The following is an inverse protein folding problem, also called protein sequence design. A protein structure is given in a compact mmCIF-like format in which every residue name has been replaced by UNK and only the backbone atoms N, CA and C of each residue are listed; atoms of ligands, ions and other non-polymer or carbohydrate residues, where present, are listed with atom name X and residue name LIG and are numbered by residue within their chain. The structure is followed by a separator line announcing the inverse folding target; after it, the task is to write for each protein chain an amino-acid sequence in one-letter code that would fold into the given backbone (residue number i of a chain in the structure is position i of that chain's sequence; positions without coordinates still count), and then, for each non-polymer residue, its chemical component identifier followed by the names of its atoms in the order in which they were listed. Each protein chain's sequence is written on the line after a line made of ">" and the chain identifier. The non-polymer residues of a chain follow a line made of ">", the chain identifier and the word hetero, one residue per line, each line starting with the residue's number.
data_IF_021111092504
#
_entry.id   IF_021111092504
#
_cell.length_a   1.000
_cell.length_b   1.000
_cell.length_c   1.000
_cell.angle_alpha   90.00
_cell.angle_beta   90.00
_cell.angle_gamma   90.00
#
_symmetry.space_group_name_H-M   'P 1'
#
loop_
_entity.id
_entity.type
_entity.pdbx_description
1 polymer ?
#
# COMPACT_ATOMS: atom_id res chain seq x y z
N UNK A 1 36.71 -64.27 21.41
CA UNK A 1 37.24 -63.22 22.03
C UNK A 1 35.89 -61.89 21.01
N UNK A 2 35.54 -61.30 21.19
CA UNK A 2 34.24 -60.16 20.69
C UNK A 2 35.61 -58.90 20.78
N UNK A 3 35.32 -58.60 19.26
CA UNK A 3 35.90 -57.07 18.69
C UNK A 3 34.98 -56.04 19.00
N UNK A 4 35.39 -55.53 20.03
CA UNK A 4 34.52 -54.09 20.61
C UNK A 4 35.16 -52.25 19.60
N UNK A 5 34.10 -52.50 18.85
CA UNK A 5 34.17 -51.23 17.93
C UNK A 5 34.03 -49.94 19.23
N UNK A 6 34.67 -49.08 19.38
CA UNK A 6 35.00 -47.69 20.00
C UNK A 6 34.09 -47.04 19.16
N UNK A 7 32.91 -46.51 19.64
CA UNK A 7 32.06 -45.60 19.31
C UNK A 7 32.22 -44.28 20.01
N UNK A 8 33.16 -42.75 19.48
CA UNK A 8 33.04 -41.38 19.96
C UNK A 8 32.06 -41.07 20.29
N UNK A 9 31.66 -40.17 21.50
CA UNK A 9 30.60 -39.28 21.80
C UNK A 9 30.28 -38.38 20.88
N UNK A 10 29.00 -38.50 20.40
CA UNK A 10 28.89 -37.18 19.30
C UNK A 10 29.07 -35.88 19.80
N UNK A 11 29.60 -35.21 19.88
CA UNK A 11 29.46 -33.53 20.84
C UNK A 11 28.38 -33.15 20.28
N UNK A 12 27.53 -32.97 21.00
CA UNK A 12 26.33 -31.89 21.12
C UNK A 12 26.38 -30.22 21.01
N UNK A 13 26.59 -29.60 19.84
CA UNK A 13 26.82 -28.37 20.05
C UNK A 13 26.20 -27.44 20.51
N UNK A 14 26.17 -26.44 21.20
CA UNK A 14 25.16 -25.54 22.23
C UNK A 14 24.43 -24.92 21.39
N UNK A 15 23.06 -24.85 21.60
CA UNK A 15 22.24 -24.26 20.85
C UNK A 15 22.14 -22.69 20.97
N UNK A 16 23.04 -22.24 21.54
CA UNK A 16 23.67 -20.53 21.75
C UNK A 16 24.02 -20.20 20.03
N UNK A 17 24.76 -21.43 20.23
CA UNK A 17 26.16 -21.40 18.75
C UNK A 17 25.55 -20.61 17.19
N UNK A 18 24.14 -21.59 17.42
CA UNK A 18 23.51 -21.11 16.49
C UNK A 18 22.73 -20.05 15.91
N UNK A 19 21.93 -19.78 17.19
CA UNK A 19 21.65 -18.35 17.27
C UNK A 19 22.84 -17.12 17.03
N UNK A 20 24.14 -17.38 17.60
CA UNK A 20 24.76 -16.35 17.39
C UNK A 20 25.27 -16.45 15.86
N UNK A 21 25.31 -17.66 14.59
CA UNK A 21 25.35 -17.93 13.39
C UNK A 21 24.55 -17.26 12.80
N UNK A 22 22.93 -17.29 12.90
CA UNK A 22 21.66 -17.06 12.45
C UNK A 22 21.89 -15.27 12.39
N UNK A 23 22.08 -14.45 13.82
CA UNK A 23 22.49 -13.42 13.92
C UNK A 23 23.46 -12.45 13.37
N UNK A 24 24.60 -13.16 13.09
CA UNK A 24 25.65 -12.78 11.83
C UNK A 24 25.56 -13.35 10.91
N UNK A 25 24.88 -14.23 10.20
CA UNK A 25 24.10 -14.00 8.97
C UNK A 25 22.76 -12.81 8.60
N UNK A 26 22.33 -12.51 9.61
CA UNK A 26 21.32 -11.86 9.41
C UNK A 26 22.30 -10.37 9.21
N UNK A 27 22.82 -9.88 10.19
CA UNK A 27 24.13 -8.91 10.51
C UNK A 27 24.40 -8.55 9.09
N UNK A 28 24.96 -9.74 8.35
CA UNK A 28 25.90 -9.44 7.25
C UNK A 28 24.79 -9.78 6.04
N UNK A 29 24.19 -10.10 6.29
CA UNK A 29 22.77 -10.06 5.06
C UNK A 29 22.31 -8.06 4.99
N UNK A 30 22.14 -8.00 5.81
CA UNK A 30 21.80 -6.29 6.14
C UNK A 30 22.66 -5.66 6.28
N UNK A 31 24.13 -5.55 5.98
CA UNK A 31 25.43 -5.17 5.30
C UNK A 31 25.70 -4.91 4.22
N UNK A 32 25.23 -6.07 3.75
CA UNK A 32 25.68 -6.41 2.13
C UNK A 32 24.48 -5.71 1.82
N UNK A 33 22.70 -5.84 2.23
CA UNK A 33 21.59 -4.95 1.64
C UNK A 33 22.08 -3.58 1.19
N UNK A 34 22.85 -2.53 2.57
CA UNK A 34 23.10 -1.05 2.68
C UNK A 34 24.07 -0.84 1.36
N UNK A 35 25.40 -2.09 0.91
CA UNK A 35 26.02 -1.65 -0.45
C UNK A 35 25.18 -1.93 -2.06
N UNK A 36 23.67 -2.94 -1.57
CA UNK A 36 23.63 -3.56 -2.82
C UNK A 36 23.21 -1.73 -3.22
N UNK A 37 23.29 -1.49 -4.72
CA UNK A 37 23.03 -0.41 -5.37
C UNK A 37 21.34 -0.70 -5.45
N UNK A 38 20.47 1.15 -5.70
CA UNK A 38 19.21 1.00 -5.62
C UNK A 38 18.05 -0.29 -6.45
N UNK A 39 18.83 -0.16 -7.88
CA UNK A 39 18.13 -0.32 -8.55
C UNK A 39 17.96 -2.21 -7.65
N UNK A 40 18.80 -3.03 -7.18
CA UNK A 40 19.08 -4.45 -7.21
C UNK A 40 18.07 -4.08 -5.53
N UNK A 41 17.77 -3.37 -4.63
CA UNK A 41 16.96 -3.30 -3.98
C UNK A 41 15.54 -3.42 -4.30
N UNK A 42 15.13 -2.88 -5.26
CA UNK A 42 14.05 -2.74 -6.08
C UNK A 42 13.70 -4.06 -6.59
N UNK A 43 14.54 -4.86 -7.40
CA UNK A 43 14.52 -6.15 -7.65
C UNK A 43 13.97 -6.79 -6.90
N UNK A 44 14.47 -6.76 -5.20
CA UNK A 44 14.37 -7.77 -4.11
C UNK A 44 13.18 -7.57 -3.72
N UNK A 45 12.52 -6.18 -3.80
CA UNK A 45 11.32 -5.95 -3.29
C UNK A 45 9.89 -6.08 -4.25
N UNK A 46 10.84 -6.51 -5.64
CA UNK A 46 9.82 -6.93 -6.63
C UNK A 46 9.60 -8.48 -6.16
N UNK A 47 10.46 -9.02 -5.79
CA UNK A 47 10.31 -10.67 -5.44
C UNK A 47 9.71 -10.96 -4.08
N UNK A 48 9.93 -9.99 -3.43
CA UNK A 48 9.21 -10.52 -1.86
C UNK A 48 7.90 -9.68 -2.35
N UNK A 49 6.67 -8.56 -3.15
CA UNK A 49 5.73 -8.58 -3.05
C UNK A 49 5.44 -9.80 -3.84
N UNK A 50 5.86 -10.73 -4.75
CA UNK A 50 5.41 -11.63 -5.74
C UNK A 50 5.09 -12.97 -4.52
N UNK A 51 6.15 -13.48 -3.61
CA UNK A 51 6.82 -14.14 -2.66
C UNK A 51 4.97 -13.86 -1.69
N UNK A 52 5.22 -12.50 -1.26
CA UNK A 52 3.57 -12.46 0.02
C UNK A 52 2.35 -12.60 -1.47
N UNK A 53 2.20 -12.62 -2.27
CA UNK A 53 0.89 -12.68 -2.62
C UNK A 53 0.74 -13.65 -3.24
N UNK A 54 1.86 -14.84 -3.27
CA UNK A 54 2.03 -15.98 -3.40
C UNK A 54 1.43 -16.69 -2.40
N UNK A 55 1.75 -16.19 -1.54
CA UNK A 55 1.51 -16.53 0.06
C UNK A 55 0.24 -16.80 0.05
N UNK A 56 -0.56 -15.31 0.17
CA UNK A 56 -1.49 -14.99 0.31
C UNK A 56 -2.80 -15.81 -0.25
N UNK A 57 -2.70 -15.65 -1.65
CA UNK A 57 -3.40 -16.74 -2.76
C UNK A 57 -3.27 -18.27 -2.53
N UNK A 58 -2.86 -19.00 -1.74
CA UNK A 58 -2.35 -20.44 -0.97
C UNK A 58 -3.01 -20.26 0.13
N UNK A 59 -2.84 -19.08 1.29
CA UNK A 59 -3.12 -19.26 2.03
C UNK A 59 -4.63 -18.97 2.47
N UNK A 60 -4.98 -18.20 0.98
CA UNK A 60 -6.70 -18.40 1.58
C UNK A 60 -7.42 -19.26 0.33
N UNK A 61 -6.71 -20.38 -0.24
CA UNK A 61 -7.44 -21.05 -1.31
C UNK A 61 -8.19 -22.17 -1.00
N UNK A 62 -9.07 -21.86 0.05
CA UNK A 62 -9.98 -22.79 0.63
C UNK A 62 -11.26 -21.71 0.53
N UNK A 63 -10.98 -20.93 0.75
CA UNK A 63 -12.36 -19.24 0.25
C UNK A 63 -12.57 -19.81 -1.00
N UNK A 64 -13.98 -19.21 -1.05
CA UNK A 64 -14.63 -19.20 -2.46
C UNK A 64 -14.26 -18.17 -3.26
N UNK A 65 -14.36 -18.49 -4.75
CA UNK A 65 -13.68 -17.70 -5.48
C UNK A 65 -14.06 -17.26 -6.91
N UNK A 66 -14.61 -15.78 -7.24
CA UNK A 66 -15.11 -15.49 -8.48
C UNK A 66 -13.57 -14.30 -9.11
N UNK A 67 -13.35 -14.52 -10.49
CA UNK A 67 -12.67 -13.98 -11.27
C UNK A 67 -12.97 -13.62 -12.57
N UNK A 68 -12.69 -12.58 -12.90
CA UNK A 68 -12.46 -12.09 -14.66
C UNK A 68 -11.18 -11.85 -14.80
N UNK A 69 -10.87 -11.00 -15.96
CA UNK A 69 -9.96 -10.54 -16.74
C UNK A 69 -8.67 -10.20 -16.07
N UNK A 70 -8.81 -8.90 -14.92
CA UNK A 70 -8.23 -8.38 -13.95
C UNK A 70 -8.16 -8.57 -12.57
N UNK A 71 -9.04 -9.49 -12.12
CA UNK A 71 -9.09 -9.92 -10.69
C UNK A 71 -8.91 -10.92 -10.37
N UNK A 72 -8.73 -11.23 -9.09
CA UNK A 72 -9.00 -12.88 -8.60
C UNK A 72 -10.11 -12.26 -6.91
N UNK A 73 -11.13 -12.97 -6.82
CA UNK A 73 -11.60 -12.44 -5.87
C UNK A 73 -11.61 -13.59 -4.79
N UNK A 74 -11.13 -13.46 -3.18
CA UNK A 74 -11.73 -14.88 -2.54
C UNK A 74 -12.06 -13.82 -1.28
N UNK A 75 -13.55 -15.28 -0.72
CA UNK A 75 -14.14 -14.30 -0.20
C UNK A 75 -15.06 -15.93 0.43
N UNK A 76 -15.75 -15.68 2.12
CA UNK A 76 -16.20 -16.09 2.01
C UNK A 76 -18.13 -16.65 1.92
N UNK A 77 -19.10 -17.94 2.06
CA UNK A 77 -19.91 -18.20 0.93
C UNK A 77 -21.33 -17.23 1.62
N UNK A 78 -21.01 -16.50 2.79
CA UNK A 78 -21.87 -15.50 3.76
C UNK A 78 -22.20 -14.55 2.67
N UNK A 79 -20.83 -13.78 2.08
CA UNK A 79 -20.04 -12.85 1.23
C UNK A 79 -20.05 -12.62 0.08
N UNK A 80 -21.28 -13.90 -0.54
CA UNK A 80 -21.20 -13.87 -2.18
C UNK A 80 -21.72 -12.75 -2.93
N UNK A 81 -22.71 -12.45 -2.29
CA UNK A 81 -23.17 -10.99 -2.84
C UNK A 81 -22.76 -10.16 -3.01
N UNK A 82 -21.49 -9.84 -1.93
CA UNK A 82 -20.84 -8.18 -1.85
C UNK A 82 -19.34 -8.67 -2.42
N UNK A 83 -18.77 -9.98 -2.61
CA UNK A 83 -18.10 -10.50 -3.40
C UNK A 83 -18.23 -10.07 -4.87
N UNK A 84 -19.25 -10.17 -5.52
CA UNK A 84 -19.43 -9.73 -6.98
C UNK A 84 -19.65 -8.30 -6.89
N UNK A 85 -20.32 -7.76 -5.93
CA UNK A 85 -20.62 -5.91 -5.73
C UNK A 85 -18.95 -5.48 -5.78
N UNK A 86 -18.10 -5.98 -4.91
CA UNK A 86 -16.55 -5.87 -4.78
C UNK A 86 -16.01 -5.89 -6.86
N UNK A 87 -16.18 -6.81 -6.97
CA UNK A 87 -15.46 -7.62 -8.51
C UNK A 87 -15.94 -6.43 -9.59
N UNK A 88 -17.40 -5.95 -9.56
CA UNK A 88 -18.09 -4.96 -10.50
C UNK A 88 -17.43 -3.54 -10.36
N UNK A 89 -17.27 -3.04 -8.72
CA UNK A 89 -16.54 -1.87 -8.75
C UNK A 89 -14.98 -1.88 -8.80
N UNK A 90 -14.46 -3.04 -8.75
CA UNK A 90 -12.89 -3.19 -9.46
C UNK A 90 -12.57 -2.45 -10.54
N UNK A 91 -13.32 -3.44 -11.12
CA UNK A 91 -13.44 -4.03 -13.00
C UNK A 91 -13.82 -2.09 -13.58
N UNK A 92 -14.92 -1.67 -12.91
CA UNK A 92 -15.24 -0.30 -12.73
C UNK A 92 -13.98 0.83 -13.39
N UNK A 93 -12.90 0.94 -11.86
CA UNK A 93 -12.26 1.64 -11.60
C UNK A 93 -10.81 1.03 -12.04
N UNK A 94 -10.65 -0.20 -12.91
CA UNK A 94 -9.63 -0.51 -13.23
C UNK A 94 -9.10 0.33 -14.57
N UNK A 95 -9.93 0.42 -15.64
CA UNK A 95 -9.32 0.97 -16.98
C UNK A 95 -8.78 2.55 -16.38
N UNK A 96 -9.89 3.52 -15.74
CA UNK A 96 -9.28 4.80 -15.52
C UNK A 96 -8.25 4.77 -14.76
N UNK A 97 -8.04 4.08 -13.29
CA UNK A 97 -6.88 4.43 -12.77
C UNK A 97 -5.49 4.15 -13.11
N UNK A 98 -5.45 2.74 -14.06
CA UNK A 98 -4.17 1.91 -15.23
C UNK A 98 -4.33 2.82 -16.47
N UNK A 99 -5.16 3.54 -16.69
CA UNK A 99 -4.75 4.67 -17.92
C UNK A 99 -4.07 5.62 -17.48
N UNK A 100 -4.80 6.36 -16.45
CA UNK A 100 -4.08 7.57 -15.58
C UNK A 100 -2.01 8.10 -15.07
N UNK A 101 -2.22 6.37 -14.67
CA UNK A 101 -0.53 6.22 -14.55
C UNK A 101 0.16 5.56 -15.37
N UNK A 102 -0.63 5.45 -16.81
CA UNK A 102 0.02 4.53 -17.74
C UNK A 102 0.89 3.29 -17.32
N UNK A 103 0.43 2.45 -16.68
CA UNK A 103 0.48 1.03 -15.85
C UNK A 103 -0.82 0.16 -16.55
N UNK A 104 0.55 -1.11 -17.04
CA UNK A 104 -0.78 -2.07 -17.82
C UNK A 104 0.03 -3.32 -16.46
N UNK A 105 -1.16 -3.71 -15.95
CA UNK A 105 -0.48 -5.05 -15.00
C UNK A 105 -1.12 -6.18 -15.58
N UNK A 106 -0.75 -7.24 -15.83
CA UNK A 106 -0.32 -8.48 -16.80
C UNK A 106 -0.54 -9.68 -16.14
N UNK A 107 -1.49 -9.20 -14.83
CA UNK A 107 -1.56 -10.41 -14.24
C UNK A 107 -2.39 -10.25 -13.47
N UNK A 108 -4.14 -11.47 -12.89
CA UNK A 108 -4.56 -11.02 -12.02
C UNK A 108 -4.56 -10.54 -10.81
N UNK A 109 -4.74 -9.25 -10.14
CA UNK A 109 -4.88 -9.03 -8.68
C UNK A 109 -5.75 -9.42 -8.13
N UNK A 110 -5.22 -9.89 -6.78
CA UNK A 110 -6.06 -10.73 -5.92
C UNK A 110 -6.84 -9.86 -4.57
N UNK A 111 -7.83 -9.82 -4.77
CA UNK A 111 -8.86 -8.97 -3.50
C UNK A 111 -9.27 -10.06 -2.35
N UNK A 112 -8.96 -9.48 -1.34
CA UNK A 112 -9.70 -11.10 -0.55
C UNK A 112 -10.67 -9.85 0.38
N UNK A 113 -11.79 -10.42 0.65
CA UNK A 113 -12.89 -10.19 1.22
C UNK A 113 -13.12 -10.58 2.66
N UNK A 114 -13.48 -9.61 3.70
CA UNK A 114 -13.25 -10.10 5.35
C UNK A 114 -14.65 -9.70 5.67
N UNK A 115 -15.01 -10.27 6.24
CA UNK A 115 -16.80 -10.26 6.45
C UNK A 115 -16.53 -9.54 8.00
N UNK A 116 -15.76 -9.16 8.92
CA UNK A 116 -15.30 -8.28 9.85
C UNK A 116 -14.55 -7.53 9.89
N UNK A 117 -14.35 -6.30 10.52
CA UNK A 117 -13.18 -5.47 10.87
C UNK A 117 -12.09 -6.21 11.92
N UNK A 118 -12.83 -7.22 12.59
CA UNK A 118 -11.97 -7.67 13.19
C UNK A 118 -11.16 -8.71 12.34
N UNK A 119 -11.71 -9.46 12.03
CA UNK A 119 -10.77 -10.36 10.50
C UNK A 119 -10.34 -9.82 9.50
N UNK A 120 -10.24 -8.55 9.24
CA UNK A 120 -9.49 -8.03 8.35
C UNK A 120 -8.26 -7.19 9.39
N UNK A 121 -8.24 -6.79 10.33
CA UNK A 121 -7.38 -6.18 10.95
C UNK A 121 -6.16 -7.40 12.13
N UNK A 122 -7.26 -8.28 12.02
CA UNK A 122 -6.23 -9.27 12.47
C UNK A 122 -5.41 -10.12 11.70
N UNK A 123 -5.57 -10.11 10.36
CA UNK A 123 -4.50 -10.29 8.91
C UNK A 123 -3.71 -9.58 9.39
N UNK A 124 -3.25 -8.33 9.72
CA UNK A 124 -2.18 -7.59 10.27
C UNK A 124 -1.57 -7.37 11.00
N UNK A 125 -2.29 -8.43 12.17
CA UNK A 125 -1.43 -8.44 13.56
C UNK A 125 -2.55 -6.82 13.86
N UNK A 126 -3.06 -6.06 13.79
CA UNK A 126 -3.74 -4.65 14.25
C UNK A 126 -4.59 -4.76 15.17
N UNK A 127 -4.92 -3.57 16.08
CA UNK A 127 -5.71 -3.96 17.12
C UNK A 127 -7.21 -3.59 16.27
N UNK A 128 -8.31 -4.22 17.13
CA UNK A 128 -10.07 -4.88 16.86
C UNK A 128 -10.24 -2.92 16.57
N UNK A 129 -9.68 -2.03 16.98
CA UNK A 129 -10.23 -0.53 17.11
C UNK A 129 -9.77 0.41 15.66
N UNK A 130 -8.84 -0.22 14.78
CA UNK A 130 -8.68 -0.11 13.20
C UNK A 130 -9.75 0.18 12.73
N UNK A 131 -9.97 1.28 12.32
CA UNK A 131 -11.31 1.56 11.47
C UNK A 131 -11.06 1.64 9.95
N UNK A 132 -9.63 0.75 9.26
CA UNK A 132 -9.28 0.92 7.98
C UNK A 132 -10.96 -0.25 7.07
N UNK A 133 -10.96 0.46 6.05
CA UNK A 133 -12.24 -0.37 5.48
C UNK A 133 -11.87 -0.84 4.10
N UNK A 134 -10.20 -0.87 3.61
CA UNK A 134 -9.68 -1.21 2.20
C UNK A 134 -8.39 -1.26 3.04
N UNK A 135 -6.95 -1.70 3.12
CA UNK A 135 -5.95 -2.06 2.63
C UNK A 135 -5.26 -2.57 1.17
N UNK A 136 -4.42 -1.90 0.93
CA UNK A 136 -3.24 -2.43 -0.41
C UNK A 136 -1.98 -3.08 0.73
N UNK A 137 -1.34 -4.10 0.44
CA UNK A 137 -0.56 -4.31 0.88
C UNK A 137 0.26 -5.92 -0.09
N UNK A 138 1.45 -5.30 -0.61
CA UNK A 138 2.56 -6.38 -1.47
C UNK A 138 2.09 -7.27 -2.28
N UNK A 139 1.44 -6.19 -3.12
CA UNK A 139 0.38 -6.84 -4.49
C UNK A 139 -0.84 -7.31 -4.04
N UNK A 140 -1.52 -7.48 -3.11
CA UNK A 140 -2.82 -7.47 -2.53
C UNK A 140 -3.90 -6.63 -2.29
N UNK A 141 -4.75 -6.92 -2.55
CA UNK A 141 -5.87 -6.20 -2.22
C UNK A 141 -6.74 -6.54 -0.60
N UNK A 142 -7.21 -5.64 0.36
CA UNK A 142 -8.26 -6.42 1.31
C UNK A 142 -9.21 -5.65 1.49
N UNK A 143 -10.50 -6.26 1.47
CA UNK A 143 -11.43 -5.25 1.56
C UNK A 143 -12.14 -5.70 2.59
N UNK A 144 -12.82 -4.64 3.49
CA UNK A 144 -13.78 -4.94 4.36
C UNK A 144 -14.92 -5.14 3.60
N UNK A 145 -15.71 -6.17 4.47
CA UNK A 145 -17.43 -6.40 3.27
C UNK A 145 -18.46 -5.46 3.41
N UNK A 146 -18.91 -4.42 2.08
CA UNK A 146 -19.51 -3.15 2.68
C UNK A 146 -20.80 -3.54 3.75
N UNK A 147 -21.20 -4.94 4.09
CA UNK A 147 -22.43 -5.17 4.67
C UNK A 147 -22.04 -4.54 6.46
N UNK A 148 -20.38 -4.29 6.57
CA UNK A 148 -19.99 -4.49 8.26
C UNK A 148 -19.64 -3.01 8.33
N UNK A 149 -19.69 -2.53 6.97
CA UNK A 149 -19.84 -0.37 7.30
C UNK A 149 -20.84 0.44 7.06
N UNK A 150 -21.82 -0.53 6.12
CA UNK A 150 -23.17 0.41 5.40
C UNK A 150 -24.00 0.02 6.20
N UNK A 151 -24.74 0.97 7.24
CA UNK A 151 -25.85 1.04 7.68
C UNK A 151 -27.72 0.54 7.23
N UNK A 152 -27.52 0.25 6.26
CA UNK A 152 -28.68 -0.15 5.23
C UNK A 152 -28.56 -2.25 4.69
N UNK A 153 -29.73 -2.39 4.90
CA UNK A 153 -29.87 -3.75 4.40
C UNK A 153 -30.42 -3.70 3.14
N UNK A 154 -30.91 -2.61 2.16
CA UNK A 154 -31.26 -2.42 0.89
C UNK A 154 -29.93 -2.89 -0.08
N UNK A 155 -29.96 -3.65 -0.89
CA UNK A 155 -28.42 -3.96 -1.96
C UNK A 155 -28.10 -2.88 -2.83
N UNK A 156 -29.49 -1.73 -2.98
CA UNK A 156 -29.18 -0.61 -4.02
C UNK A 156 -28.52 0.42 -3.44
N UNK A 157 -28.39 0.62 -2.02
CA UNK A 157 -28.22 1.75 -1.51
C UNK A 157 -26.46 1.06 -0.37
N UNK A 158 -26.80 -0.15 -0.19
CA UNK A 158 -24.81 -0.48 -0.05
C UNK A 158 -24.62 -0.62 -1.17
N UNK A 159 -25.07 -0.58 -2.57
CA UNK A 159 -23.81 -1.02 -3.91
C UNK A 159 -23.43 1.10 -3.97
N UNK A 160 -24.47 1.15 -4.06
CA UNK A 160 -24.38 3.23 -4.59
C UNK A 160 -23.26 4.15 -2.72
N UNK A 161 -23.41 2.92 -1.82
CA UNK A 161 -22.76 3.58 -0.67
C UNK A 161 -21.22 2.75 -0.69
N UNK A 162 -21.08 1.72 -1.27
CA UNK A 162 -19.95 1.07 -1.39
C UNK A 162 -18.80 1.52 -3.00
N UNK A 163 -19.93 1.85 -3.99
CA UNK A 163 -19.02 2.41 -5.31
C UNK A 163 -18.83 4.04 -4.92
N UNK A 164 -19.47 4.96 -4.29
CA UNK A 164 -19.33 6.09 -3.86
C UNK A 164 -17.93 6.23 -2.86
N UNK A 165 -18.26 5.41 -1.88
CA UNK A 165 -17.39 5.61 -0.82
C UNK A 165 -16.56 4.56 0.00
N UNK A 166 -16.62 3.31 -0.98
CA UNK A 166 -15.67 2.43 -0.52
C UNK A 166 -14.06 2.25 -1.21
N UNK A 167 -13.31 1.43 -0.45
CA UNK A 167 -11.81 1.86 -0.36
C UNK A 167 -11.38 1.57 -2.30
N UNK A 168 -11.86 0.75 -3.06
CA UNK A 168 -11.10 0.07 -4.21
C UNK A 168 -10.81 1.07 -5.04
N UNK A 169 -11.14 2.41 -5.20
CA UNK A 169 -10.50 3.16 -5.99
C UNK A 169 -8.99 3.41 -5.13
N UNK A 170 -9.03 3.95 -4.10
CA UNK A 170 -7.62 4.54 -3.18
C UNK A 170 -6.83 2.96 -3.51
N UNK A 171 -7.63 2.02 -2.61
CA UNK A 171 -6.48 0.97 -2.50
C UNK A 171 -6.00 0.73 -4.14
N UNK A 172 -6.72 0.24 -5.42
CA UNK A 172 -6.40 0.64 -6.77
C UNK A 172 -5.02 1.38 -7.00
N UNK A 173 -5.32 2.32 -6.36
CA UNK A 173 -4.08 3.88 -6.91
C UNK A 173 -2.57 3.27 -5.72
N UNK A 174 -2.67 2.87 -4.90
CA UNK A 174 -1.78 2.54 -4.35
C UNK A 174 -1.32 1.50 -4.25
N UNK A 175 -1.73 -0.15 -5.30
CA UNK A 175 -1.17 -0.45 -6.34
C UNK A 175 -0.57 -0.31 -7.07
N UNK A 176 -1.04 0.35 -8.12
CA UNK A 176 -0.34 1.15 -8.84
C UNK A 176 0.91 2.07 -8.75
N UNK A 177 0.63 2.71 -7.82
CA UNK A 177 1.87 3.44 -7.22
C UNK A 177 3.08 2.54 -7.26
N UNK A 178 2.71 1.55 -6.54
CA UNK A 178 3.73 0.44 -6.00
C UNK A 178 4.50 0.18 -6.57
N UNK A 179 3.38 -0.23 -7.63
CA UNK A 179 4.10 -1.03 -9.13
C UNK A 179 5.10 -0.32 -10.17
N UNK A 180 4.87 1.18 -10.15
CA UNK A 180 5.64 2.18 -10.82
C UNK A 180 6.74 2.40 -9.80
N UNK A 181 6.73 2.54 -8.73
CA UNK A 181 7.88 3.15 -7.95
C UNK A 181 8.26 1.31 -7.22
N UNK A 182 7.90 -0.09 -7.26
CA UNK A 182 8.61 -0.90 -7.03
C UNK A 182 8.66 -0.58 -5.40
N UNK A 183 7.95 0.03 -4.40
CA UNK A 183 7.91 0.51 -2.98
C UNK A 183 8.83 1.18 -2.58
N UNK A 184 9.59 1.67 -3.55
CA UNK A 184 10.25 3.20 -3.37
C UNK A 184 9.28 4.41 -3.44
N UNK A 185 8.46 4.84 -2.69
CA UNK A 185 7.34 5.88 -2.59
C UNK A 185 7.26 6.09 -1.47
N UNK A 186 7.58 7.87 -0.76
CA UNK A 186 7.14 8.63 0.24
C UNK A 186 5.63 8.28 0.63
N UNK A 187 5.52 7.90 2.30
CA UNK A 187 3.93 7.45 2.29
C UNK A 187 2.58 8.75 2.02
N UNK A 188 3.52 10.02 2.37
CA UNK A 188 2.34 11.14 2.22
C UNK A 188 2.01 11.77 0.54
N UNK A 189 2.91 10.85 -0.53
CA UNK A 189 2.78 10.89 -1.60
C UNK A 189 1.82 9.97 -1.91
N UNK A 190 1.84 8.55 -1.73
CA UNK A 190 1.09 7.79 -2.71
C UNK A 190 -0.30 7.62 -1.82
N UNK A 191 -0.48 8.31 -0.47
CA UNK A 191 -1.44 8.68 0.25
C UNK A 191 -2.36 9.91 -0.37
N UNK A 192 -1.82 10.83 -1.05
CA UNK A 192 -2.13 11.86 -1.69
C UNK A 192 -2.60 11.95 -3.23
N UNK A 193 -2.19 10.52 -3.64
CA UNK A 193 -2.34 10.15 -5.37
C UNK A 193 -3.24 9.47 -4.72
N UNK A 194 -3.26 8.37 -3.83
CA UNK A 194 -4.57 7.64 -3.84
C UNK A 194 -5.86 8.46 -3.47
N UNK A 195 -6.06 9.05 -2.65
CA UNK A 195 -7.01 10.48 -2.23
C UNK A 195 -7.57 11.06 -3.92
N UNK A 196 -6.32 11.71 -4.83
CA UNK A 196 -6.84 12.28 -5.41
C UNK A 196 -7.57 11.62 -6.62
N UNK A 197 -7.32 10.21 -7.04
CA UNK A 197 -7.73 9.35 -7.89
C UNK A 197 -8.99 9.00 -7.51
N UNK A 198 -9.04 9.07 -6.05
CA UNK A 198 -10.73 8.58 -5.59
C UNK A 198 -11.46 9.61 -5.78
N UNK A 199 -11.32 10.72 -5.29
CA UNK A 199 -12.03 11.53 -5.63
C UNK A 199 -12.37 12.34 -6.82
N UNK A 200 -11.41 12.03 -7.83
CA UNK A 200 -11.62 12.04 -9.26
C UNK A 200 -12.89 10.94 -9.65
N UNK A 201 -12.66 9.82 -9.40
CA UNK A 201 -13.53 8.66 -9.80
C UNK A 201 -15.16 8.92 -9.19
N UNK A 202 -14.84 9.04 -7.94
CA UNK A 202 -16.21 8.61 -7.06
C UNK A 202 -16.36 10.24 -6.07
N UNK A 203 -15.91 11.42 -6.71
CA UNK A 203 -16.37 12.60 -5.51
C UNK A 203 -16.03 12.79 -4.42
N UNK A 204 -15.52 11.19 -3.76
CA UNK A 204 -15.75 11.22 -2.29
C UNK A 204 -14.29 11.95 -1.92
N UNK A 205 -14.12 12.53 -0.82
CA UNK A 205 -13.44 13.25 0.14
C UNK A 205 -13.52 13.21 1.48
N UNK A 206 -12.70 12.57 2.26
CA UNK A 206 -11.93 12.44 3.59
C UNK A 206 -12.45 13.63 4.00
N UNK A 207 -13.51 13.99 4.34
CA UNK A 207 -13.50 15.05 5.52
C UNK A 207 -13.79 15.35 7.02
N UNK A 208 -12.51 15.34 7.51
CA UNK A 208 -12.56 15.58 9.01
C UNK A 208 -11.88 17.20 9.77
N UNK A 209 -12.84 17.86 10.52
CA UNK A 209 -12.70 19.36 11.37
C UNK A 209 -10.87 19.33 11.35
N UNK A 210 -10.68 18.06 11.98
CA UNK A 210 -9.41 18.11 12.51
C UNK A 210 -8.13 18.01 11.47
N UNK A 211 -8.44 18.07 10.56
CA UNK A 211 -7.69 18.02 9.22
C UNK A 211 -7.59 19.61 8.99
N UNK A 212 -8.13 20.34 8.94
CA UNK A 212 -8.12 21.78 8.68
C UNK A 212 -6.87 22.45 8.62
N UNK A 213 -6.22 22.88 7.15
CA UNK A 213 -4.82 23.28 6.63
C UNK A 213 -4.85 25.00 7.66
N UNK A 214 -5.92 25.44 8.14
CA UNK A 214 -5.64 26.49 9.27
C UNK A 214 -5.13 26.22 10.79
N UNK A 215 -4.14 24.93 10.57
CA UNK A 215 -3.43 24.93 12.01
C UNK A 215 -1.73 24.49 11.45
N UNK A 216 -0.80 24.53 12.89
CA UNK A 216 0.30 24.00 12.25
C UNK A 216 0.35 22.70 11.16
N UNK A 217 1.32 22.88 10.80
CA UNK A 217 1.38 21.39 9.46
C UNK A 217 2.53 20.78 9.47
N UNK A 218 2.28 19.11 9.54
CA UNK A 218 3.78 18.52 9.67
C UNK A 218 4.93 18.53 8.00
N UNK A 219 5.71 19.03 8.46
CA UNK A 219 6.75 18.72 7.18
C UNK A 219 6.34 17.26 6.70
N UNK A 220 6.30 17.48 5.22
CA UNK A 220 6.81 16.35 4.23
C UNK A 220 7.62 15.02 4.30
N UNK A 221 8.52 15.75 4.97
CA UNK A 221 9.81 14.65 4.99
C UNK A 221 9.64 13.96 6.32
N UNK A 222 8.88 14.56 7.04
CA UNK A 222 8.30 13.80 8.62
C UNK A 222 7.43 12.72 8.36
N UNK A 223 6.36 13.54 7.17
CA UNK A 223 5.44 12.61 7.00
C UNK A 223 5.90 10.99 5.96
N UNK A 224 7.22 10.67 5.27
CA UNK A 224 7.40 10.12 4.93
C UNK A 224 7.95 9.17 5.22
N UNK A 225 8.34 9.28 6.98
CA UNK A 225 9.09 8.17 7.78
C UNK A 225 7.98 8.00 8.87
N UNK A 226 7.29 8.99 9.30
CA UNK A 226 6.30 8.26 10.26
C UNK A 226 4.84 8.80 10.54
N UNK A 227 4.63 8.40 9.45
CA UNK A 227 3.40 9.13 8.77
C UNK A 227 2.04 8.19 9.39
N UNK A 228 1.63 7.06 9.88
CA UNK A 228 1.29 5.75 10.67
C UNK A 228 1.05 6.62 12.01
N UNK A 229 2.19 7.40 12.41
CA UNK A 229 2.32 7.52 13.94
C UNK A 229 1.84 9.06 14.54
N UNK A 230 2.04 9.77 13.56
CA UNK A 230 1.31 11.32 13.48
C UNK A 230 0.02 11.31 14.61
N UNK A 231 -0.11 12.41 15.08
CA UNK A 231 -1.54 12.03 16.63
C UNK A 231 -2.08 12.69 15.58
N UNK A 232 -2.09 13.35 14.68
CA UNK A 232 -3.48 14.07 13.87
C UNK A 232 -3.30 13.19 12.51
N UNK A 233 -3.57 12.14 12.23
CA UNK A 233 -3.75 11.53 10.87
C UNK A 233 -4.74 12.32 9.88
N UNK A 234 -6.34 13.18 10.61
CA UNK A 234 -6.58 13.92 9.41
C UNK A 234 -5.95 14.85 8.60
N UNK A 235 -5.03 15.60 9.53
CA UNK A 235 -4.34 16.20 8.80
C UNK A 235 -3.41 15.86 7.80
N UNK A 236 -2.43 14.69 8.35
CA UNK A 236 -1.89 13.97 7.17
C UNK A 236 -1.65 13.86 6.03
N UNK A 237 -3.38 13.08 6.28
CA UNK A 237 -4.21 12.41 4.63
C UNK A 237 -4.52 14.06 4.13
N UNK A 238 -5.18 15.57 4.90
CA UNK A 238 -5.60 16.50 3.76
C UNK A 238 -4.67 17.30 3.53
N UNK A 239 -3.07 16.86 4.19
CA UNK A 239 -1.77 17.94 3.65
C UNK A 239 -1.17 17.06 2.68
N UNK A 240 -1.07 15.55 2.83
CA UNK A 240 -1.13 14.91 1.46
C UNK A 240 -1.52 15.23 0.35
N UNK A 241 -3.23 15.07 0.22
CA UNK A 241 -4.19 15.44 -0.98
C UNK A 241 -3.65 16.65 -1.22
N UNK A 242 -3.44 18.06 -0.36
CA UNK A 242 -3.18 19.23 -0.75
C UNK A 242 -1.93 19.45 -1.63
N UNK A 243 -0.60 18.66 -1.20
CA UNK A 243 0.21 19.01 -1.91
C UNK A 243 0.57 18.36 -3.52
N UNK A 244 -0.79 17.02 -3.11
CA UNK A 244 -0.27 16.39 -4.81
C UNK A 244 -1.39 17.31 -5.87
N UNK A 245 -2.60 17.65 -5.22
CA UNK A 245 -3.32 19.07 -5.67
C UNK A 245 -2.73 20.00 -6.49
N UNK A 246 -2.00 20.45 -5.42
CA UNK A 246 -0.45 21.60 -5.77
C UNK A 246 0.47 21.21 -6.76
N UNK A 247 0.85 20.27 -6.62
CA UNK A 247 1.65 19.28 -7.39
C UNK A 247 1.48 19.59 -8.91
N UNK A 248 -0.07 18.74 -9.41
CA UNK A 248 -0.66 18.57 -10.59
C UNK A 248 -1.11 19.85 -10.90
N UNK A 249 -1.69 20.60 -10.17
CA UNK A 249 -1.70 22.03 -10.55
C UNK A 249 -0.67 22.93 -11.32
N UNK A 250 0.44 22.93 -10.75
CA UNK A 250 2.09 23.51 -10.67
C UNK A 250 2.60 23.11 -12.05
N UNK A 251 3.03 21.55 -11.99
CA UNK A 251 3.66 20.92 -12.55
C UNK A 251 3.08 19.54 -13.43
N UNK A 252 1.66 20.22 -13.69
CA UNK A 252 1.13 19.16 -14.46
C UNK A 252 1.19 17.38 -14.32
N UNK A 253 0.32 16.50 -14.51
CA UNK A 253 0.59 15.15 -14.35
C UNK A 253 1.31 14.09 -14.38
N UNK A 254 2.32 14.77 -16.10
CA UNK A 254 3.21 14.60 -16.46
C UNK A 254 4.43 14.47 -15.24
N UNK A 255 4.65 15.55 -14.76
CA UNK A 255 5.41 15.75 -13.21
C UNK A 255 5.78 14.50 -12.87
N UNK A 256 4.08 13.92 -12.39
CA UNK A 256 3.95 13.25 -11.32
C UNK A 256 4.67 11.77 -11.75
N UNK A 257 4.27 11.74 -12.58
CA UNK A 257 4.26 10.59 -14.23
C UNK A 257 6.08 10.40 -13.60
N UNK A 258 6.81 11.30 -13.87
CA UNK A 258 8.72 11.30 -13.83
C UNK A 258 9.09 10.91 -12.53
N UNK A 259 8.55 11.65 -11.45
CA UNK A 259 8.43 11.66 -9.81
C UNK A 259 8.43 10.03 -9.72
N UNK A 260 7.24 9.29 -10.04
CA UNK A 260 7.26 8.26 -9.84
C UNK A 260 8.05 7.11 -10.21
N UNK A 261 8.19 7.35 -12.07
CA UNK A 261 9.42 6.20 -12.95
C UNK A 261 10.83 6.91 -12.21
N UNK A 262 11.22 8.19 -11.63
CA UNK A 262 12.42 8.31 -10.97
C UNK A 262 12.66 7.31 -9.42
N UNK A 263 11.78 7.45 -8.50
CA UNK A 263 11.77 6.55 -7.93
C UNK A 263 11.71 4.98 -7.95
N UNK A 264 10.96 4.65 -8.83
CA UNK A 264 10.80 3.29 -9.48
C UNK A 264 12.19 2.86 -9.83
N UNK A 265 13.39 3.63 -10.08
CA UNK A 265 14.90 3.35 -9.82
C UNK A 265 15.85 3.17 -8.79
N UNK A 266 15.19 3.64 -7.52
CA UNK A 266 15.56 3.64 -6.40
C UNK A 266 16.41 4.70 -5.97
N UNK A 267 16.12 5.86 -6.63
CA UNK A 267 16.36 7.24 -6.09
C UNK A 267 15.44 7.74 -5.14
N UNK A 268 15.87 8.69 -4.24
CA UNK A 268 15.47 9.20 -3.56
C UNK A 268 14.49 10.59 -3.80
N UNK A 269 13.29 10.64 -3.44
CA UNK A 269 12.31 11.67 -3.81
C UNK A 269 12.83 13.41 -3.73
N UNK A 270 14.04 13.64 -3.35
CA UNK A 270 14.60 14.68 -3.70
C UNK A 270 15.07 14.86 -5.18
N UNK A 271 15.82 13.46 -5.65
CA UNK A 271 16.22 13.27 -6.93
C UNK A 271 15.05 13.24 -7.79
N UNK A 272 13.80 12.94 -7.09
CA UNK A 272 12.79 12.79 -7.88
C UNK A 272 12.19 13.87 -8.41
N UNK A 273 12.13 14.76 -7.19
CA UNK A 273 11.79 15.87 -7.53
C UNK A 273 12.78 17.15 -8.58
N UNK A 274 14.11 17.30 -8.11
CA UNK A 274 14.94 17.96 -8.90
C UNK A 274 14.39 17.71 -10.41
N UNK A 275 14.61 16.01 -10.63
CA UNK A 275 14.64 15.75 -12.37
C UNK A 275 12.78 16.43 -12.61
N UNK A 276 11.97 16.07 -12.21
CA UNK A 276 10.81 16.44 -12.45
C UNK A 276 10.11 17.77 -12.86
N UNK A 277 10.15 18.83 -11.60
CA UNK A 277 9.88 19.55 -11.05
C UNK A 277 11.15 20.92 -10.99
N UNK A 278 12.80 20.73 -10.77
CA UNK A 278 13.64 21.71 -10.73
C UNK A 278 13.69 22.08 -9.77
N UNK A 279 12.78 20.99 -8.41
CA UNK A 279 13.29 21.51 -7.15
C UNK A 279 13.27 20.85 -6.02
N UNK A 280 14.36 20.61 -5.21
CA UNK A 280 13.71 19.51 -4.35
C UNK A 280 13.01 19.44 -3.35
N UNK A 281 12.58 18.82 -2.34
CA UNK A 281 11.46 18.49 -1.82
C UNK A 281 11.26 19.69 -0.70
N UNK A 282 12.26 20.73 0.15
CA UNK A 282 12.12 21.04 0.45
C UNK A 282 11.71 22.42 0.23
N UNK A 283 12.39 23.21 -1.20
CA UNK A 283 11.80 23.82 -2.00
C UNK A 283 10.23 23.72 -2.82
N UNK A 284 9.75 22.47 -2.97
CA UNK A 284 8.90 21.76 -3.48
C UNK A 284 7.51 22.34 -2.03
N UNK A 285 8.12 22.17 -1.08
CA UNK A 285 7.11 22.09 0.01
C UNK A 285 7.21 23.73 0.34
N UNK A 286 8.19 24.48 0.57
CA UNK A 286 7.93 26.09 0.94
C UNK A 286 6.76 26.29 -0.38
N UNK A 287 7.13 25.89 -1.57
CA UNK A 287 6.19 26.97 -2.78
C UNK A 287 4.38 26.35 -2.37
N UNK A 288 4.33 25.03 -2.07
CA UNK A 288 2.94 24.27 -1.72
C UNK A 288 2.62 25.20 -0.12
N UNK A 289 3.32 25.15 0.70
CA UNK A 289 2.90 25.88 1.91
C UNK A 289 1.82 27.51 1.75
N UNK A 290 2.85 27.94 0.65
CA UNK A 290 3.08 29.43 0.24
C UNK A 290 2.07 29.52 -0.41
N UNK A 291 1.34 28.64 -0.86
CA UNK A 291 -0.20 28.84 -2.00
C UNK A 291 -1.06 28.62 -1.40
N UNK A 292 -0.80 27.92 -0.08
CA UNK A 292 -2.48 27.49 0.77
C UNK A 292 -2.06 28.69 2.14
N UNK A 293 -1.23 29.72 2.21
CA UNK A 293 -1.37 30.65 3.04
C UNK A 293 -0.33 30.45 4.21
N UNK A 294 0.62 29.47 4.32
CA UNK A 294 1.55 29.46 5.03
C UNK A 294 2.64 29.59 4.48
#
# INVERSE_FOLDING_TARGET
>A
MPTGTVTLPAVKRPPWLWLKLLALALALIGLVMLRVPGAVREYVYVLFREIVRGQVILSTRNMDTISDQHFLIRYEPSDAADARMILHTADKFYAPVTRDFGLRIGQRIPIIVYPTRASLNASFGWPASESAMGVYWAGVIRVLSPRAWVASDDPGEIKEAFESSGPVAHEMTHLVVDYITRGNVPRWLTEGLAQAEEKKLTGFRFDSPQGSLAQPLYHLAEMDRGFDQLPNQALAYRESLSAVDYMKKVYGDQAVHNILRVLGTGRDINRAMQSALGVDLKQFEQRWRQSIGH
#
